data_IF_762831779110
#
_entry.id   IF_762831779110
#
_cell.length_a   1.000
_cell.length_b   1.000
_cell.length_c   1.000
_cell.angle_alpha   90.00
_cell.angle_beta   90.00
_cell.angle_gamma   90.00
#
_symmetry.space_group_name_H-M   'P 1'
#
loop_
_entity.id
_entity.type
_entity.pdbx_description
1 polymer ?
#
# COMPACT_ATOMS: atom_id res chain seq x y z
N UNK A 1 -25.44 5.41 1.51
CA UNK A 1 -25.21 6.22 0.48
C UNK A 1 -24.40 7.30 0.94
N UNK A 2 -23.16 7.58 0.39
CA UNK A 2 -21.85 8.34 0.70
C UNK A 2 -22.22 10.15 1.06
N UNK A 3 -22.04 10.71 2.29
CA UNK A 3 -21.87 11.99 1.80
C UNK A 3 -21.67 13.42 1.09
N UNK A 4 -22.87 13.75 0.07
CA UNK A 4 -22.24 14.21 -0.91
C UNK A 4 -21.16 15.78 -0.38
N UNK A 5 -20.14 15.44 -1.03
CA UNK A 5 -19.03 16.90 -0.92
C UNK A 5 -20.06 17.53 -2.05
N UNK A 6 -20.56 18.74 -1.08
CA UNK A 6 -21.18 20.11 -1.64
C UNK A 6 -19.96 21.61 -1.42
N UNK A 7 -19.77 21.70 -2.77
CA UNK A 7 -18.61 22.88 -2.62
C UNK A 7 -19.48 24.54 -3.06
N UNK A 8 -19.65 25.12 -2.47
CA UNK A 8 -20.91 26.28 -2.95
C UNK A 8 -20.11 27.48 -4.05
N UNK A 9 -20.49 28.09 -4.88
CA UNK A 9 -19.96 28.79 -5.88
C UNK A 9 -19.04 30.23 -4.67
N UNK A 10 -17.45 30.65 -5.21
CA UNK A 10 -17.17 31.33 -4.51
C UNK A 10 -16.65 30.81 -3.05
N UNK A 11 -16.57 29.55 -3.11
CA UNK A 11 -16.06 29.19 -1.98
C UNK A 11 -14.63 28.67 -2.48
N UNK A 12 -13.53 29.08 -1.58
CA UNK A 12 -12.31 29.03 -1.48
C UNK A 12 -11.45 27.40 -1.36
N UNK A 13 -10.85 26.60 -2.33
CA UNK A 13 -10.36 25.47 -1.80
C UNK A 13 -8.66 25.98 -2.13
N UNK A 14 -8.02 26.13 -0.86
CA UNK A 14 -6.39 26.51 -1.34
C UNK A 14 -6.33 27.90 -2.18
N UNK A 15 -6.28 27.81 -3.75
CA UNK A 15 -5.80 28.90 -4.29
C UNK A 15 -6.84 28.77 -5.18
N UNK A 16 -7.84 27.70 -4.95
CA UNK A 16 -9.17 27.79 -6.28
C UNK A 16 -10.23 27.90 -5.91
N UNK A 17 -10.87 29.03 -6.80
CA UNK A 17 -12.01 29.46 -6.21
C UNK A 17 -13.43 29.10 -6.75
N UNK A 18 -14.26 28.55 -6.86
CA UNK A 18 -15.15 27.46 -7.21
C UNK A 18 -16.69 28.24 -7.64
N UNK A 19 -16.39 27.79 -9.30
CA UNK A 19 -17.27 28.64 -10.24
C UNK A 19 -18.64 28.06 -9.44
N UNK A 20 -19.15 26.61 -10.24
CA UNK A 20 -19.98 25.37 -10.13
C UNK A 20 -20.05 24.65 -10.39
N UNK A 21 -20.90 23.35 -9.90
CA UNK A 21 -20.62 22.45 -10.64
C UNK A 21 -21.03 21.55 -11.89
N UNK A 22 -20.14 21.14 -11.92
CA UNK A 22 -19.82 20.38 -13.62
C UNK A 22 -20.94 19.09 -13.64
N UNK A 23 -20.86 18.12 -12.21
CA UNK A 23 -21.19 17.08 -12.47
C UNK A 23 -21.08 16.21 -11.16
N UNK A 24 -21.87 15.15 -11.15
CA UNK A 24 -21.32 14.66 -10.44
C UNK A 24 -21.99 13.13 -10.72
N UNK A 25 -21.33 11.86 -10.21
CA UNK A 25 -20.91 10.63 -10.13
C UNK A 25 -20.70 9.93 -9.30
N UNK A 26 -20.76 8.18 -9.15
CA UNK A 26 -20.84 7.37 -8.22
C UNK A 26 -18.69 7.75 -7.44
N UNK A 27 -18.60 8.28 -8.42
CA UNK A 27 -16.95 8.41 -7.92
C UNK A 27 -16.60 9.78 -7.16
N UNK A 28 -17.69 10.74 -6.88
CA UNK A 28 -17.45 11.68 -6.55
C UNK A 28 -18.16 13.03 -7.43
N UNK A 29 -18.14 14.37 -7.05
CA UNK A 29 -18.21 15.52 -7.56
C UNK A 29 -17.43 16.00 -8.64
N UNK A 30 -17.40 16.97 -9.73
CA UNK A 30 -16.70 17.72 -10.23
C UNK A 30 -17.13 19.19 -10.08
N UNK A 31 -16.01 20.18 -10.16
CA UNK A 31 -16.51 21.47 -10.09
C UNK A 31 -15.48 22.19 -10.92
N UNK A 32 -15.94 23.09 -11.70
CA UNK A 32 -15.55 24.25 -12.68
C UNK A 32 -14.94 25.22 -11.46
N UNK A 33 -13.91 25.46 -11.54
CA UNK A 33 -12.78 26.60 -10.57
C UNK A 33 -11.99 27.44 -11.53
N UNK A 34 -11.53 28.42 -10.69
CA UNK A 34 -10.49 29.46 -10.93
C UNK A 34 -9.31 29.43 -10.26
N UNK A 35 -8.30 29.87 -10.97
CA UNK A 35 -6.95 29.90 -10.40
C UNK A 35 -6.65 31.44 -9.63
N UNK A 36 -7.83 32.19 -8.96
CA UNK A 36 -7.72 33.57 -9.58
C UNK A 36 -7.06 34.59 -10.34
N UNK A 37 -6.32 33.58 -11.44
CA UNK A 37 -5.82 34.93 -12.58
C UNK A 37 -7.13 34.45 -13.89
N UNK A 38 -8.18 33.75 -13.85
CA UNK A 38 -8.92 33.83 -14.68
C UNK A 38 -9.10 32.48 -15.80
N UNK A 39 -7.64 31.80 -15.27
CA UNK A 39 -7.41 30.23 -15.99
C UNK A 39 -8.96 29.34 -15.56
N UNK A 40 -9.65 28.47 -16.35
CA UNK A 40 -10.00 27.65 -16.19
C UNK A 40 -9.98 26.34 -16.22
N UNK A 41 -10.51 25.65 -14.54
CA UNK A 41 -9.88 24.06 -14.36
C UNK A 41 -10.82 23.12 -13.68
N UNK A 42 -10.93 21.69 -13.63
CA UNK A 42 -12.05 20.98 -13.15
C UNK A 42 -11.63 19.99 -11.85
N UNK A 43 -11.53 20.83 -10.62
CA UNK A 43 -11.77 20.12 -9.71
C UNK A 43 -12.55 19.05 -9.33
N UNK A 44 -11.46 17.80 -9.23
CA UNK A 44 -12.81 16.54 -8.21
C UNK A 44 -12.54 16.24 -7.42
N UNK A 45 -13.42 16.20 -6.71
CA UNK A 45 -13.86 15.51 -5.10
C UNK A 45 -14.32 14.82 -4.59
N UNK A 46 -13.82 13.34 -3.99
CA UNK A 46 -14.97 12.41 -2.99
C UNK A 46 -14.79 12.95 -1.52
N UNK A 47 -15.88 11.91 -1.11
CA UNK A 47 -16.06 11.71 0.25
C UNK A 47 -15.41 11.10 0.71
N UNK A 48 -14.96 11.59 1.94
CA UNK A 48 -13.57 11.54 3.15
C UNK A 48 -14.47 10.03 3.53
N UNK A 49 -15.40 9.64 3.89
CA UNK A 49 -16.34 8.35 4.31
C UNK A 49 -16.49 7.63 3.25
N UNK A 50 -16.00 7.86 1.70
CA UNK A 50 -16.45 6.74 0.69
C UNK A 50 -15.98 5.52 1.11
N UNK A 51 -16.69 4.48 0.99
CA UNK A 51 -16.08 3.16 0.62
C UNK A 51 -15.43 2.73 -0.14
N UNK A 52 -15.39 2.92 -1.43
CA UNK A 52 -13.99 3.26 -2.72
C UNK A 52 -13.82 4.58 -2.64
N UNK A 53 -12.45 4.65 -2.43
CA UNK A 53 -11.11 6.06 -2.89
C UNK A 53 -10.63 5.69 -3.62
N UNK A 54 -11.26 6.37 -4.84
CA UNK A 54 -10.47 5.86 -6.28
C UNK A 54 -9.37 7.30 -6.77
N UNK A 55 -9.64 8.62 -6.44
CA UNK A 55 -8.68 9.42 -6.50
C UNK A 55 -7.57 9.48 -6.36
N UNK A 56 -7.05 8.98 -5.48
CA UNK A 56 -5.56 8.46 -4.94
C UNK A 56 -4.86 7.67 -6.70
N UNK A 57 -5.54 6.84 -7.05
CA UNK A 57 -5.28 5.84 -7.78
C UNK A 57 -5.34 6.89 -9.24
N UNK A 58 -6.38 7.55 -9.53
CA UNK A 58 -6.03 8.27 -10.96
C UNK A 58 -5.06 9.21 -10.99
N UNK A 59 -4.85 10.03 -9.93
CA UNK A 59 -3.72 10.82 -9.61
C UNK A 59 -2.40 9.94 -9.25
N UNK A 60 -2.20 8.83 -9.59
CA UNK A 60 -0.96 7.81 -10.05
C UNK A 60 -1.19 7.33 -11.26
N UNK A 61 -2.08 6.84 -11.75
CA UNK A 61 -1.69 7.05 -13.09
C UNK A 61 -2.14 7.69 -14.46
N UNK A 62 -2.54 9.00 -13.96
CA UNK A 62 -2.21 10.34 -14.69
C UNK A 62 -0.73 10.75 -14.59
N UNK A 63 -0.23 10.75 -13.55
CA UNK A 63 1.16 11.60 -13.48
C UNK A 63 2.05 10.29 -14.11
N UNK A 64 1.93 8.92 -14.40
CA UNK A 64 2.75 8.18 -14.64
C UNK A 64 2.45 8.01 -16.51
N UNK A 65 1.03 8.57 -17.31
CA UNK A 65 1.03 8.69 -18.24
C UNK A 65 1.68 9.84 -19.00
N UNK A 66 1.90 11.15 -17.70
CA UNK A 66 2.21 12.11 -18.59
C UNK A 66 3.65 11.95 -18.41
N UNK A 67 4.37 11.29 -17.82
CA UNK A 67 5.93 10.72 -17.68
C UNK A 67 6.00 9.96 -19.12
N UNK A 68 4.89 9.15 -19.34
CA UNK A 68 5.02 8.69 -20.43
C UNK A 68 4.92 9.62 -21.80
N UNK A 69 4.64 10.94 -21.69
CA UNK A 69 4.10 11.74 -22.80
C UNK A 69 2.80 11.65 -23.27
N UNK A 70 2.20 10.83 -22.68
CA UNK A 70 0.58 10.96 -23.34
C UNK A 70 -0.45 12.24 -23.10
N UNK A 71 -0.01 12.42 -24.58
CA UNK A 71 -0.68 14.05 -24.89
C UNK A 71 -2.43 14.05 -24.63
N UNK A 72 -3.09 12.97 -25.02
CA UNK A 72 -4.65 12.87 -25.15
C UNK A 72 -5.42 12.46 -24.07
N UNK A 73 -4.46 12.68 -22.33
CA UNK A 73 -5.09 12.85 -21.18
C UNK A 73 -5.27 14.00 -20.80
N UNK A 74 -6.42 14.15 -19.33
CA UNK A 74 -6.05 15.17 -18.65
C UNK A 74 -4.87 15.38 -18.29
N UNK A 75 -4.54 16.49 -17.92
CA UNK A 75 -2.90 17.44 -16.99
C UNK A 75 -3.48 17.13 -15.64
N UNK A 76 -2.74 17.06 -14.98
CA UNK A 76 -2.98 17.44 -13.37
C UNK A 76 -2.43 18.87 -12.95
N UNK A 77 -2.75 19.68 -12.54
CA UNK A 77 -2.44 20.79 -12.44
C UNK A 77 -1.95 21.02 -10.97
N UNK A 78 -3.05 20.82 -10.23
CA UNK A 78 -2.49 20.46 -9.00
C UNK A 78 -3.39 19.33 -8.29
N UNK A 79 -2.54 18.83 -7.42
CA UNK A 79 -2.89 16.99 -6.26
C UNK A 79 -2.15 18.03 -5.26
N UNK A 80 -2.78 17.71 -3.67
CA UNK A 80 -3.10 17.48 -2.31
C UNK A 80 -1.74 16.78 -2.39
N UNK A 81 -1.84 15.79 -2.97
CA UNK A 81 -0.66 14.59 -2.25
C UNK A 81 0.98 15.32 -2.59
N UNK A 82 1.14 16.40 -2.75
CA UNK A 82 2.12 16.97 -2.58
C UNK A 82 2.87 17.48 -1.16
N UNK A 83 1.74 18.52 -0.66
CA UNK A 83 1.51 18.73 0.85
C UNK A 83 1.65 17.20 1.76
N UNK A 84 0.61 16.48 1.70
CA UNK A 84 0.97 15.12 2.23
C UNK A 84 2.42 14.41 2.01
N UNK A 85 3.00 14.80 0.78
CA UNK A 85 3.96 13.72 0.55
C UNK A 85 5.24 14.60 1.58
N UNK A 86 5.01 15.81 1.26
CA UNK A 86 5.99 17.08 1.81
C UNK A 86 6.04 16.66 2.98
N UNK A 87 4.42 16.83 3.92
CA UNK A 87 4.76 16.64 5.58
C UNK A 87 5.33 14.92 5.92
N UNK A 88 4.92 14.16 5.34
CA UNK A 88 5.24 12.24 4.78
C UNK A 88 6.95 12.83 5.52
N UNK A 89 7.49 13.38 3.73
CA UNK A 89 8.79 13.58 3.97
C UNK A 89 9.32 14.29 5.42
N UNK A 90 8.69 15.82 5.45
CA UNK A 90 9.30 16.65 6.56
C UNK A 90 9.49 16.17 7.93
N UNK A 91 8.71 15.07 8.26
CA UNK A 91 8.40 14.82 9.46
C UNK A 91 9.95 13.63 9.64
N UNK A 92 10.21 12.58 8.89
CA UNK A 92 11.07 12.09 8.39
C UNK A 92 12.60 12.93 8.30
N UNK A 93 12.70 13.71 7.72
CA UNK A 93 13.95 14.46 7.57
C UNK A 93 14.21 15.26 8.36
N UNK A 94 13.80 16.16 9.24
CA UNK A 94 13.99 16.58 10.18
C UNK A 94 13.62 16.81 11.80
N UNK A 95 14.45 17.18 13.21
CA UNK A 95 14.50 17.11 14.09
C UNK A 95 13.24 17.81 14.27
N UNK A 96 13.15 19.08 13.89
CA UNK A 96 11.77 19.59 14.49
C UNK A 96 10.42 19.32 13.53
N UNK A 97 10.33 18.36 12.50
CA UNK A 97 8.81 17.87 12.12
C UNK A 97 8.84 16.39 12.86
N UNK A 98 9.83 15.39 13.20
CA UNK A 98 9.92 14.72 14.38
C UNK A 98 8.95 14.99 16.20
N UNK A 99 9.60 16.50 16.04
CA UNK A 99 8.78 16.64 17.34
C UNK A 99 7.39 17.38 17.40
N UNK A 100 7.24 17.82 16.16
CA UNK A 100 5.63 18.50 15.95
C UNK A 100 4.70 17.11 15.44
N UNK A 101 5.49 15.92 15.29
CA UNK A 101 4.53 14.61 14.76
C UNK A 101 4.55 14.17 16.30
N UNK A 102 5.51 13.73 17.30
CA UNK A 102 5.38 12.81 17.97
C UNK A 102 5.44 13.63 19.43
N UNK A 103 4.73 14.83 19.08
CA UNK A 103 4.80 15.74 20.65
C UNK A 103 3.83 15.52 21.78
N UNK A 104 4.66 15.33 22.59
CA UNK A 104 3.48 14.66 23.63
C UNK A 104 3.37 12.98 23.73
N UNK A 105 4.05 11.99 22.85
CA UNK A 105 3.53 10.79 22.11
C UNK A 105 4.89 10.18 23.10
N UNK A 106 5.02 8.61 22.90
CA UNK A 106 5.93 7.93 23.82
C UNK A 106 7.03 8.21 23.07
N UNK A 107 8.41 8.20 23.42
CA UNK A 107 9.58 7.88 23.04
C UNK A 107 10.06 7.10 21.70
N UNK A 108 9.34 6.11 22.16
CA UNK A 108 9.33 4.39 21.42
C UNK A 108 8.91 4.79 20.28
N UNK A 109 7.95 5.83 19.60
CA UNK A 109 7.31 5.96 18.64
C UNK A 109 8.17 6.51 17.54
N UNK A 110 8.83 7.13 18.08
CA UNK A 110 9.94 7.64 17.23
C UNK A 110 11.16 6.43 16.49
N UNK A 111 11.35 5.59 17.72
CA UNK A 111 12.19 4.24 17.36
C UNK A 111 11.35 3.38 16.49
N UNK A 112 10.15 3.13 16.52
CA UNK A 112 9.22 2.31 15.79
C UNK A 112 9.43 2.98 14.24
N UNK A 113 9.17 4.56 14.04
CA UNK A 113 9.40 5.12 12.99
C UNK A 113 10.78 4.59 11.98
N UNK A 114 12.01 5.10 12.83
CA UNK A 114 13.13 4.03 12.54
C UNK A 114 13.38 3.14 12.56
N UNK A 115 12.63 1.85 12.65
CA UNK A 115 12.48 0.71 12.14
C UNK A 115 11.55 0.47 11.12
N UNK A 116 10.59 1.41 10.46
CA UNK A 116 10.14 1.63 10.03
C UNK A 116 11.03 1.96 8.25
N UNK A 117 11.63 2.73 8.67
CA UNK A 117 12.24 3.98 7.78
C UNK A 117 14.01 2.78 7.63
N UNK A 118 14.15 1.93 8.18
CA UNK A 118 15.15 0.78 7.88
C UNK A 118 14.74 -0.31 7.05
N UNK A 119 13.64 -0.47 6.74
CA UNK A 119 12.91 -2.01 5.57
C UNK A 119 12.97 -1.28 4.47
N UNK A 120 13.18 -2.38 3.97
CA UNK A 120 13.10 -2.19 2.23
C UNK A 120 11.23 -2.88 2.13
N UNK A 121 10.94 -2.52 0.64
CA UNK A 121 9.80 -3.41 0.19
C UNK A 121 9.82 -4.30 0.26
N UNK A 122 10.54 -5.36 0.01
CA UNK A 122 10.85 -6.54 0.35
C UNK A 122 10.91 -7.15 1.86
N UNK A 123 11.65 -6.36 2.31
CA UNK A 123 11.98 -7.09 3.95
C UNK A 123 11.09 -7.83 4.44
N UNK A 124 10.48 -8.48 5.65
CA UNK A 124 10.39 -9.06 6.43
C UNK A 124 10.21 -7.85 7.66
N UNK A 125 9.25 -7.07 8.21
CA UNK A 125 9.35 -5.70 9.06
C UNK A 125 9.46 -6.96 10.45
N UNK A 126 10.77 -5.87 11.42
CA UNK A 126 11.24 -6.72 12.63
C UNK A 126 9.25 -6.33 13.59
N UNK A 127 8.83 -7.59 14.00
CA UNK A 127 7.46 -7.27 14.17
C UNK A 127 7.98 -7.42 15.81
N UNK A 128 8.67 -8.28 15.95
CA UNK A 128 9.08 -8.74 17.48
C UNK A 128 9.60 -7.45 18.16
N UNK A 129 10.65 -6.86 17.55
CA UNK A 129 11.26 -5.47 17.96
C UNK A 129 10.12 -4.29 17.90
N UNK A 130 9.02 -3.79 17.07
CA UNK A 130 8.06 -3.35 16.93
C UNK A 130 7.39 -3.12 18.00
N UNK A 131 6.92 -4.73 18.60
CA UNK A 131 6.03 -4.89 19.64
C UNK A 131 6.93 -4.62 20.84
N UNK A 132 7.93 -5.16 21.01
CA UNK A 132 8.55 -4.36 22.33
C UNK A 132 8.45 -2.72 22.43
N UNK A 133 8.69 -2.55 21.19
CA UNK A 133 8.65 -1.18 21.70
C UNK A 133 7.50 -0.44 21.98
N UNK A 134 6.28 -0.93 21.65
CA UNK A 134 5.14 -0.42 21.88
C UNK A 134 4.63 -1.25 23.37
N UNK A 135 5.31 -2.01 23.74
CA UNK A 135 5.27 -2.45 25.19
C UNK A 135 5.96 -1.59 26.06
N UNK A 136 6.92 -1.18 25.66
CA UNK A 136 7.88 -0.34 26.88
C UNK A 136 6.95 1.41 26.56
N UNK A 137 6.46 1.51 25.07
CA UNK A 137 5.77 2.68 25.47
C UNK A 137 3.96 2.71 26.27
N UNK A 138 3.62 1.25 26.52
CA UNK A 138 2.64 1.44 27.38
C UNK A 138 3.01 1.46 28.73
N UNK A 139 4.34 0.82 29.17
CA UNK A 139 4.73 1.04 30.39
C UNK A 139 5.00 2.51 30.45
N UNK A 140 5.88 3.16 29.93
CA UNK A 140 6.25 4.67 30.45
C UNK A 140 4.85 5.54 30.88
N UNK A 141 3.72 5.24 29.86
CA UNK A 141 2.92 6.21 29.90
C UNK A 141 1.66 5.72 30.83
N UNK A 142 2.03 4.42 31.30
CA UNK A 142 0.97 3.80 32.03
C UNK A 142 -0.52 3.40 31.43
N UNK A 143 -0.51 3.15 30.09
CA UNK A 143 -1.63 2.75 29.31
C UNK A 143 -1.56 1.53 29.22
N UNK A 144 -3.12 1.08 29.14
CA UNK A 144 -3.50 -0.20 29.17
C UNK A 144 -4.18 -0.22 27.49
N UNK A 145 -3.91 -1.42 27.39
CA UNK A 145 -4.51 -2.21 25.86
C UNK A 145 -5.70 -2.42 25.70
N UNK A 146 -6.32 -2.29 25.21
CA UNK A 146 -8.05 -2.41 25.19
C UNK A 146 -8.33 -3.00 23.58
N UNK A 147 -9.16 -3.52 23.97
CA UNK A 147 -9.52 -4.42 22.46
C UNK A 147 -9.84 -3.84 21.51
N UNK A 148 -9.17 -4.11 20.31
CA UNK A 148 -9.44 -3.56 18.56
C UNK A 148 -10.64 -3.54 18.33
N UNK A 149 -11.14 -2.51 17.83
CA UNK A 149 -12.35 -2.64 16.78
C UNK A 149 -13.05 -3.74 16.43
N UNK A 150 -11.86 -4.23 15.82
CA UNK A 150 -12.13 -5.57 15.40
C UNK A 150 -11.91 -7.15 16.15
N UNK A 151 -11.29 -6.84 16.93
CA UNK A 151 -11.48 -8.02 18.15
C UNK A 151 -13.10 -7.97 19.08
N UNK A 152 -13.77 -7.23 19.05
CA UNK A 152 -15.04 -7.00 19.62
C UNK A 152 -16.14 -7.88 18.71
N UNK A 153 -16.13 -8.26 17.57
CA UNK A 153 -16.30 -9.12 16.97
C UNK A 153 -16.02 -10.82 17.75
N UNK A 154 -14.99 -10.70 17.83
CA UNK A 154 -14.31 -12.14 18.36
C UNK A 154 -14.65 -12.62 19.62
N UNK A 155 -14.48 -11.36 20.58
CA UNK A 155 -15.02 -11.40 21.53
C UNK A 155 -16.57 -11.80 21.97
N UNK A 156 -17.30 -11.14 21.08
CA UNK A 156 -18.80 -11.46 21.38
C UNK A 156 -18.85 -12.95 20.89
N UNK A 157 -18.24 -13.73 20.07
CA UNK A 157 -18.00 -15.11 19.61
C UNK A 157 -18.25 -15.73 20.58
N UNK A 158 -16.80 -15.35 21.01
CA UNK A 158 -16.29 -16.03 22.44
C UNK A 158 -17.49 -16.17 23.85
N UNK A 159 -18.04 -15.30 23.95
CA UNK A 159 -18.94 -14.71 25.11
C UNK A 159 -20.42 -15.62 24.67
N UNK A 160 -20.84 -15.50 23.32
CA UNK A 160 -21.81 -16.47 23.00
C UNK A 160 -21.49 -18.03 23.06
N UNK A 161 -20.31 -18.28 22.80
CA UNK A 161 -19.92 -19.87 23.00
C UNK A 161 -19.84 -20.37 24.20
N UNK A 162 -19.45 -19.43 25.58
CA UNK A 162 -19.42 -19.38 26.59
C UNK A 162 -21.00 -19.34 27.37
N UNK A 163 -21.80 -18.77 27.04
CA UNK A 163 -23.16 -18.82 27.51
C UNK A 163 -23.58 -19.58 26.95
N UNK A 164 -23.46 -20.55 25.58
CA UNK A 164 -24.36 -21.67 24.89
C UNK A 164 -23.17 -23.11 26.24
N UNK A 165 -22.21 -23.04 26.45
CA UNK A 165 -21.49 -24.20 27.09
C UNK A 165 -22.39 -23.95 28.38
N UNK A 166 -22.41 -23.18 29.24
CA UNK A 166 -23.03 -22.73 30.25
C UNK A 166 -24.41 -22.74 30.16
N UNK A 167 -25.46 -22.66 29.37
CA UNK A 167 -26.86 -23.76 29.72
C UNK A 167 -27.04 -24.12 29.44
N UNK A 168 -26.41 -25.90 29.14
CA UNK A 168 -26.22 -27.15 29.81
C UNK A 168 -27.71 -27.97 28.46
N UNK A 169 -26.91 -28.66 27.59
CA UNK A 169 -27.73 -29.42 27.03
C UNK A 169 -26.87 -30.45 26.93
N UNK A 170 -27.17 -31.81 28.34
CA UNK A 170 -26.33 -32.82 27.80
C UNK A 170 -26.61 -33.88 26.48
N UNK A 171 -25.66 -34.21 25.81
CA UNK A 171 -25.65 -35.59 25.60
C UNK A 171 -25.72 -35.83 23.86
N UNK A 172 -24.15 -36.00 22.87
CA UNK A 172 -24.48 -37.23 22.40
C UNK A 172 -22.50 -37.28 22.22
N UNK A 173 -22.66 -38.71 23.01
CA UNK A 173 -21.47 -39.21 22.80
C UNK A 173 -20.35 -38.77 21.49
N UNK A 174 -18.96 -38.67 21.73
CA UNK A 174 -17.77 -38.59 20.96
C UNK A 174 -17.64 -40.10 20.06
N UNK A 175 -17.82 -39.51 18.53
CA UNK A 175 -16.91 -40.96 17.76
C UNK A 175 -15.86 -40.71 18.50
N UNK A 176 -15.11 -41.47 18.92
CA UNK A 176 -13.75 -41.83 18.75
C UNK A 176 -13.12 -42.36 17.69
N UNK A 177 -12.79 -40.88 17.12
CA UNK A 177 -12.04 -41.64 15.30
C UNK A 177 -10.23 -41.48 15.99
N UNK A 178 -10.46 -43.26 16.38
CA UNK A 178 -9.22 -43.82 16.12
C UNK A 178 -8.41 -42.96 15.11
N UNK A 179 -7.07 -42.44 15.37
CA UNK A 179 -6.38 -42.01 13.86
C UNK A 179 -5.88 -43.51 13.87
N UNK A 180 -6.22 -43.77 12.78
CA UNK A 180 -5.34 -44.80 12.06
C UNK A 180 -3.82 -44.37 11.42
N UNK A 181 -2.88 -44.98 11.66
CA UNK A 181 -2.01 -44.19 11.09
C UNK A 181 -1.57 -44.39 10.13
N UNK A 182 -2.30 -45.80 8.86
CA UNK A 182 -2.04 -44.56 7.26
C UNK A 182 -2.82 -43.68 7.49
N UNK A 183 -3.60 -42.99 7.78
CA UNK A 183 -3.91 -41.77 7.28
C UNK A 183 -3.26 -40.74 7.83
N UNK A 184 -2.36 -40.91 8.56
CA UNK A 184 -1.09 -39.72 8.98
C UNK A 184 0.06 -40.27 7.81
N UNK A 185 0.17 -41.12 7.14
CA UNK A 185 1.36 -41.57 6.77
C UNK A 185 0.90 -40.70 4.82
N UNK A 186 -0.42 -40.70 4.56
CA UNK A 186 -0.79 -40.56 3.64
C UNK A 186 -0.91 -39.11 3.52
N UNK A 187 -1.38 -38.22 4.73
CA UNK A 187 -0.89 -36.70 5.04
C UNK A 187 0.48 -36.20 5.07
N UNK A 188 1.39 -37.08 5.48
CA UNK A 188 2.92 -36.71 5.22
C UNK A 188 3.24 -37.22 4.17
N UNK A 189 3.15 -37.98 3.24
CA UNK A 189 3.28 -38.43 1.97
C UNK A 189 2.77 -37.34 0.98
N UNK A 190 1.95 -37.10 1.09
CA UNK A 190 1.08 -35.75 0.36
C UNK A 190 2.11 -34.45 0.27
N UNK A 191 2.64 -33.95 1.25
CA UNK A 191 3.33 -32.79 2.39
C UNK A 191 4.65 -33.56 1.50
N UNK A 192 5.46 -34.40 1.13
CA UNK A 192 6.70 -34.22 1.22
C UNK A 192 6.46 -34.71 -0.18
N UNK A 193 5.61 -34.63 -1.08
CA UNK A 193 5.17 -35.15 -2.41
C UNK A 193 5.17 -32.96 -2.83
N UNK A 194 4.51 -32.88 -2.73
CA UNK A 194 4.21 -31.06 -2.86
C UNK A 194 5.61 -30.48 -2.46
N UNK A 195 6.53 -31.16 -1.04
CA UNK A 195 8.07 -30.30 -0.92
C UNK A 195 9.13 -30.59 -2.66
N UNK A 196 9.01 -31.69 -3.06
CA UNK A 196 9.70 -32.19 -3.44
C UNK A 196 9.04 -31.89 -5.43
N UNK A 197 7.62 -31.46 -5.51
CA UNK A 197 7.54 -30.85 -6.43
C UNK A 197 8.14 -29.35 -6.49
N UNK A 198 7.92 -28.68 -5.69
CA UNK A 198 8.96 -27.39 -5.47
C UNK A 198 10.55 -27.23 -5.40
N UNK A 199 10.86 -28.60 -5.20
CA UNK A 199 12.21 -28.52 -6.05
C UNK A 199 12.76 -28.59 -7.13
N UNK A 200 11.72 -29.71 -7.82
CA UNK A 200 12.11 -29.76 -8.96
C UNK A 200 11.78 -28.17 -9.85
N UNK A 201 10.67 -28.02 -9.49
CA UNK A 201 10.31 -26.62 -9.96
C UNK A 201 11.30 -25.53 -9.76
N UNK A 202 12.17 -25.38 -8.77
CA UNK A 202 13.20 -24.59 -8.47
C UNK A 202 14.73 -24.91 -9.51
N UNK A 203 14.81 -26.21 -9.61
CA UNK A 203 15.54 -26.30 -10.52
C UNK A 203 15.36 -26.37 -11.97
N UNK A 204 13.92 -26.19 -12.48
CA UNK A 204 13.81 -26.20 -13.97
C UNK A 204 13.77 -24.62 -13.93
N UNK A 205 13.56 -23.74 -12.86
CA UNK A 205 13.77 -22.93 -13.12
C UNK A 205 14.89 -21.90 -13.10
N UNK A 206 16.23 -22.50 -12.66
CA UNK A 206 17.43 -22.19 -12.71
C UNK A 206 18.16 -23.18 -14.27
N UNK A 207 17.72 -23.99 -14.67
CA UNK A 207 18.23 -24.31 -15.56
C UNK A 207 17.89 -23.63 -17.08
N UNK A 208 16.77 -22.73 -16.99
CA UNK A 208 16.20 -21.85 -17.84
C UNK A 208 16.72 -20.49 -17.90
N UNK A 209 17.27 -19.95 -16.83
CA UNK A 209 18.41 -18.85 -16.68
C UNK A 209 19.30 -19.33 -17.14
N UNK A 210 20.37 -20.35 -17.57
CA UNK A 210 21.38 -20.86 -18.05
C UNK A 210 21.31 -20.60 -19.60
N UNK A 211 20.44 -21.23 -20.13
CA UNK A 211 19.89 -20.93 -21.47
C UNK A 211 19.92 -19.72 -21.72
N UNK A 212 19.25 -19.22 -21.26
CA UNK A 212 19.10 -17.11 -21.60
C UNK A 212 20.45 -16.38 -21.04
N UNK A 213 21.23 -17.33 -20.88
CA UNK A 213 22.61 -16.46 -21.06
C UNK A 213 23.68 -16.08 -22.38
N UNK A 214 23.60 -16.74 -23.19
CA UNK A 214 23.88 -17.37 -24.37
C UNK A 214 23.32 -17.01 -25.54
N UNK A 215 22.07 -16.58 -25.61
CA UNK A 215 21.76 -15.61 -26.74
C UNK A 215 22.42 -13.73 -26.58
N UNK A 216 21.93 -13.38 -24.85
CA UNK A 216 22.27 -12.11 -25.20
C UNK A 216 23.91 -12.12 -24.89
N UNK A 217 24.92 -12.87 -25.88
CA UNK A 217 26.17 -12.36 -25.64
C UNK A 217 26.34 -12.02 -27.67
N UNK A 218 25.23 -12.34 -28.45
CA UNK A 218 25.52 -11.96 -29.74
C UNK A 218 24.79 -10.62 -30.10
N UNK A 219 24.13 -10.35 -28.89
CA UNK A 219 23.74 -8.88 -29.29
C UNK A 219 24.23 -7.84 -29.24
N UNK A 220 25.37 -8.02 -28.13
CA UNK A 220 26.40 -6.97 -27.91
C UNK A 220 27.67 -6.78 -28.71
N UNK A 221 27.41 -7.37 -29.92
CA UNK A 221 28.52 -7.73 -30.49
C UNK A 221 28.02 -6.66 -32.31
N UNK A 222 26.75 -6.50 -32.56
CA UNK A 222 26.50 -5.64 -33.68
C UNK A 222 26.39 -4.50 -32.95
N UNK A 223 25.63 -3.97 -31.64
CA UNK A 223 26.04 -1.92 -31.43
C UNK A 223 27.24 -1.93 -31.35
N UNK A 224 28.13 -2.66 -31.38
CA UNK A 224 29.35 -1.89 -31.64
C UNK A 224 30.38 -1.53 -32.40
N UNK A 225 29.49 -1.80 -33.67
CA UNK A 225 29.79 -1.14 -35.43
C UNK A 225 29.13 -0.27 -36.04
N UNK A 226 28.58 0.07 -34.95
CA UNK A 226 27.52 1.30 -35.98
C UNK A 226 28.35 2.43 -35.50
N UNK A 227 28.66 2.91 -33.68
CA UNK A 227 29.19 3.39 -33.32
C UNK A 227 30.32 4.44 -33.95
N UNK A 228 31.01 3.47 -34.29
CA UNK A 228 32.66 3.71 -35.35
C UNK A 228 32.36 4.27 -36.59
N UNK A 229 31.10 4.49 -37.43
CA UNK A 229 30.73 5.32 -38.49
C UNK A 229 30.71 6.66 -38.53
N UNK A 230 30.19 7.11 -37.46
CA UNK A 230 29.79 8.37 -37.14
C UNK A 230 30.54 9.50 -36.85
N UNK A 231 31.84 8.96 -35.56
CA UNK A 231 33.04 9.60 -35.82
C UNK A 231 34.08 10.13 -36.74
N UNK A 232 33.41 9.80 -38.02
CA UNK A 232 34.33 9.52 -39.39
C UNK A 232 33.81 10.74 -40.11
N UNK A 233 32.79 11.31 -39.95
CA UNK A 233 32.05 12.44 -41.00
C UNK A 233 32.09 14.03 -40.68
N UNK A 234 32.68 14.19 -39.59
CA UNK A 234 32.89 15.37 -38.87
C UNK A 234 33.90 16.33 -39.62
N UNK A 235 34.93 15.29 -39.81
CA UNK A 235 36.23 16.19 -40.22
C UNK A 235 36.53 16.45 -41.56
N UNK A 236 35.23 16.38 -42.56
CA UNK A 236 35.47 17.23 -43.81
C UNK A 236 34.00 17.50 -44.32
N UNK A 237 33.79 18.71 -43.99
CA UNK A 237 33.34 19.76 -45.27
C UNK A 237 33.18 21.40 -44.29
#
# INVERSE_FOLDING_TARGET
MGELVLLEPGRKVNEWVIEKKLGEGAFGAVYRCNNGKGDLFALKVEGKNEAIQLLKLEVYVLNDLGKAGGRHFCKIEDKDIREIGDAKRGVRMSELGLKQLFGGCPREYIDVLRVIDGAKFFDEPDYAKMYNLLRQGMRSTNAREYPYDWEEFLMRQMEEEKKKKEKGEGSAKAPKKEKNEEDKQAAEAKKQAILDQQEEDKKNKDKKKDDKKDDKKDEKKDEKKEDKKDEKKEDKK
#
